data_IF_624565922162
#
_entry.id   IF_624565922162
#
_cell.length_a   1.000
_cell.length_b   1.000
_cell.length_c   1.000
_cell.angle_alpha   90.00
_cell.angle_beta   90.00
_cell.angle_gamma   90.00
#
_symmetry.space_group_name_H-M   'P 1'
#
loop_
_entity.id
_entity.type
_entity.pdbx_description
1 polymer ?
#
# COMPACT_ATOMS: atom_id res chain seq x y z
N UNK A 1 26.28 -45.18 -39.88
CA UNK A 1 25.17 -45.33 -39.75
C UNK A 1 24.46 -43.61 -39.88
N UNK A 2 23.57 -43.26 -40.66
CA UNK A 2 23.31 -41.81 -40.91
C UNK A 2 21.94 -41.86 -40.20
N UNK A 3 21.89 -40.91 -38.88
CA UNK A 3 20.77 -40.37 -38.55
C UNK A 3 20.13 -39.51 -39.45
N UNK A 4 19.23 -39.58 -40.10
CA UNK A 4 18.31 -38.63 -40.63
C UNK A 4 17.38 -38.23 -39.33
N UNK A 5 17.36 -37.01 -38.90
CA UNK A 5 16.58 -36.24 -38.12
C UNK A 5 15.71 -35.65 -39.00
N UNK A 6 14.27 -35.90 -39.12
CA UNK A 6 13.49 -35.65 -40.42
C UNK A 6 12.70 -34.17 -39.55
N UNK A 7 12.76 -33.52 -40.40
CA UNK A 7 12.49 -32.21 -39.95
C UNK A 7 11.22 -31.70 -38.99
N UNK A 8 10.59 -32.96 -38.98
CA UNK A 8 9.42 -33.22 -38.22
C UNK A 8 9.21 -33.16 -36.84
N UNK A 9 10.91 -34.16 -36.57
CA UNK A 9 10.89 -33.97 -35.27
C UNK A 9 11.92 -33.24 -34.67
N UNK A 10 12.43 -32.01 -35.48
CA UNK A 10 13.07 -30.73 -35.06
C UNK A 10 12.25 -29.44 -34.73
N UNK A 11 11.17 -29.97 -35.39
CA UNK A 11 9.87 -28.80 -34.95
C UNK A 11 9.15 -28.93 -33.86
N UNK A 12 9.09 -30.67 -33.55
CA UNK A 12 8.63 -31.00 -32.17
C UNK A 12 9.21 -30.86 -30.92
N UNK A 13 10.75 -30.69 -31.27
CA UNK A 13 11.55 -30.30 -29.93
C UNK A 13 11.49 -28.79 -29.64
N UNK A 14 11.51 -28.09 -30.86
CA UNK A 14 11.14 -26.53 -30.79
C UNK A 14 10.21 -26.32 -29.97
N UNK A 15 8.85 -26.59 -30.34
CA UNK A 15 7.61 -26.60 -29.64
C UNK A 15 7.44 -27.10 -28.32
N UNK A 16 8.20 -28.07 -28.19
CA UNK A 16 8.01 -28.71 -26.47
C UNK A 16 9.29 -27.31 -25.55
N UNK A 17 10.45 -27.56 -26.16
CA UNK A 17 11.34 -26.46 -25.74
C UNK A 17 10.65 -24.96 -25.19
N UNK A 18 9.69 -23.94 -26.48
CA UNK A 18 8.99 -23.17 -26.30
C UNK A 18 7.90 -23.80 -25.23
N UNK A 19 7.11 -24.60 -25.14
CA UNK A 19 6.63 -24.82 -24.48
C UNK A 19 7.08 -24.91 -22.67
N UNK A 20 7.84 -25.20 -22.37
CA UNK A 20 8.80 -25.27 -21.50
C UNK A 20 9.36 -24.01 -21.10
N UNK A 21 9.92 -23.02 -21.54
CA UNK A 21 10.54 -21.78 -21.61
C UNK A 21 8.92 -20.80 -21.09
N UNK A 22 7.52 -21.34 -21.84
CA UNK A 22 6.92 -19.96 -21.22
C UNK A 22 6.41 -20.64 -19.83
N UNK A 23 6.70 -22.42 -20.28
CA UNK A 23 5.76 -22.39 -18.16
C UNK A 23 7.06 -22.62 -17.47
N UNK A 24 8.08 -21.84 -17.60
CA UNK A 24 9.14 -21.42 -16.65
C UNK A 24 9.06 -19.84 -16.39
N UNK A 25 8.20 -19.21 -17.42
CA UNK A 25 8.21 -17.42 -17.26
C UNK A 25 7.13 -17.35 -16.11
N UNK A 26 6.11 -18.44 -16.38
CA UNK A 26 5.29 -18.13 -15.71
C UNK A 26 5.46 -18.81 -14.04
N UNK A 27 6.38 -19.63 -13.55
CA UNK A 27 6.48 -19.90 -12.65
C UNK A 27 7.30 -19.00 -11.76
N UNK A 28 7.82 -17.40 -11.96
CA UNK A 28 7.58 -16.34 -11.36
C UNK A 28 6.95 -15.21 -11.07
N UNK A 29 6.11 -15.61 -11.64
CA UNK A 29 4.58 -15.14 -10.83
C UNK A 29 4.83 -14.49 -9.42
N UNK A 30 5.18 -13.67 -8.89
CA UNK A 30 5.24 -13.85 -7.61
C UNK A 30 3.61 -13.61 -7.27
N UNK A 31 3.38 -14.78 -6.37
CA UNK A 31 1.44 -15.13 -5.96
C UNK A 31 1.17 -13.82 -5.20
N UNK A 32 0.28 -12.88 -6.58
CA UNK A 32 0.44 -12.15 -5.91
C UNK A 32 -1.51 -12.13 -5.11
N UNK A 33 -1.43 -11.87 -3.81
CA UNK A 33 -2.70 -11.86 -3.68
C UNK A 33 -3.99 -11.08 -4.32
N UNK A 34 -4.95 -11.69 -4.44
CA UNK A 34 -6.14 -11.14 -5.20
C UNK A 34 -7.11 -10.03 -4.39
N UNK A 35 -7.05 -8.77 -5.02
CA UNK A 35 -6.83 -7.43 -4.96
C UNK A 35 -5.51 -6.78 -4.37
N UNK A 36 -4.58 -6.82 -3.91
CA UNK A 36 -3.46 -6.61 -3.95
C UNK A 36 -2.49 -5.91 -5.24
N UNK A 37 -2.50 -4.90 -5.47
CA UNK A 37 -2.05 -3.53 -6.43
C UNK A 37 -0.92 -3.34 -6.04
N UNK A 38 0.32 -2.98 -6.73
CA UNK A 38 1.80 -2.22 -6.74
C UNK A 38 1.79 -1.14 -8.05
N UNK A 39 0.60 -0.48 -8.51
CA UNK A 39 0.50 0.41 -9.18
C UNK A 39 -0.84 1.05 -9.02
N UNK A 40 -0.89 2.59 -8.81
CA UNK A 40 -1.95 3.09 -7.93
C UNK A 40 -2.72 3.53 -9.80
N UNK A 41 -2.26 3.16 -10.74
CA UNK A 41 -2.87 3.78 -12.29
C UNK A 41 -3.78 2.44 -12.47
N UNK A 42 -3.35 0.66 -12.13
CA UNK A 42 -3.78 0.33 -12.36
C UNK A 42 -5.14 -0.29 -11.29
N UNK A 43 -4.84 -0.07 -9.92
CA UNK A 43 -5.58 0.20 -8.88
C UNK A 43 -6.97 0.66 -9.23
N UNK A 44 -6.71 1.80 -10.08
CA UNK A 44 -8.23 3.17 -9.94
C UNK A 44 -8.50 2.90 -11.62
N UNK A 45 -8.13 1.85 -12.29
CA UNK A 45 -8.70 0.80 -13.67
C UNK A 45 -9.97 -0.06 -12.77
N UNK A 46 -10.04 -0.42 -11.69
CA UNK A 46 -10.68 -1.95 -11.02
C UNK A 46 -11.17 -1.44 -9.32
N UNK A 47 -11.51 0.11 -8.82
CA UNK A 47 -11.27 0.13 -8.02
C UNK A 47 -11.94 -0.44 -6.77
N UNK A 48 -12.86 -0.87 -6.81
CA UNK A 48 -13.85 -2.07 -5.99
C UNK A 48 -13.05 -2.85 -5.83
N UNK A 49 -12.05 -3.40 -6.68
CA UNK A 49 -11.37 -4.85 -6.42
C UNK A 49 -10.40 -4.77 -5.36
N UNK A 50 -9.59 -3.45 -5.23
CA UNK A 50 -8.32 -2.94 -4.55
C UNK A 50 -8.42 -3.48 -2.98
N UNK A 51 -7.84 -4.23 -2.58
CA UNK A 51 -8.04 -4.59 -0.59
C UNK A 51 -6.66 -3.76 0.08
N UNK A 52 -5.39 -4.68 -0.88
CA UNK A 52 -3.97 -4.07 -0.42
C UNK A 52 -3.87 -3.27 -1.23
N UNK A 53 -2.90 -1.81 -1.47
CA UNK A 53 -2.08 -1.06 -2.24
C UNK A 53 -0.53 -1.14 -1.61
N UNK A 54 0.22 -1.34 -2.38
CA UNK A 54 1.59 -1.24 -2.28
C UNK A 54 2.15 -0.49 -3.18
N UNK A 55 2.50 0.77 -2.23
CA UNK A 55 3.54 1.59 -2.97
C UNK A 55 4.32 2.14 -2.24
N UNK A 56 5.13 1.38 -1.36
CA UNK A 56 6.36 1.71 -1.03
C UNK A 56 7.74 1.73 -1.83
N UNK A 57 8.18 2.42 -1.32
CA UNK A 57 10.02 2.86 -2.27
C UNK A 57 9.74 3.34 -3.56
N UNK A 58 8.46 4.10 -4.39
CA UNK A 58 8.02 4.61 -5.34
C UNK A 58 8.45 5.75 -5.79
N UNK A 59 8.94 6.43 -4.10
CA UNK A 59 9.82 8.06 -4.48
C UNK A 59 8.12 9.09 -4.50
N UNK A 60 7.09 8.77 -4.50
CA UNK A 60 6.14 9.66 -4.69
C UNK A 60 6.29 10.87 -3.48
N UNK A 61 5.67 11.91 -4.43
CA UNK A 61 5.92 13.34 -3.54
C UNK A 61 4.66 13.16 -2.69
N UNK A 62 3.49 12.95 -3.56
CA UNK A 62 1.66 13.32 -3.40
C UNK A 62 1.31 12.49 -3.70
N UNK A 63 -0.45 12.15 -3.15
CA UNK A 63 -1.40 10.88 -3.48
C UNK A 63 -2.19 11.84 -4.18
N UNK A 64 -2.83 11.29 -5.42
CA UNK A 64 -3.50 11.93 -6.18
C UNK A 64 -4.96 11.61 -5.47
N UNK A 65 -5.95 12.57 -5.32
CA UNK A 65 -7.25 12.53 -4.67
C UNK A 65 -8.09 11.61 -4.87
N UNK A 66 -7.83 10.92 -6.06
CA UNK A 66 -8.70 9.54 -6.80
C UNK A 66 -8.44 8.78 -5.99
N UNK A 67 -7.48 8.55 -5.26
CA UNK A 67 -7.12 7.32 -3.76
C UNK A 67 -8.80 7.16 -3.40
N UNK A 68 -9.54 8.07 -3.19
CA UNK A 68 -10.54 8.28 -2.26
C UNK A 68 -11.51 7.46 -2.93
N UNK A 69 -11.27 6.63 -4.49
CA UNK A 69 -12.40 5.60 -4.90
C UNK A 69 -12.17 4.30 -4.41
N UNK A 70 -10.96 4.00 -4.32
CA UNK A 70 -10.46 2.86 -3.52
C UNK A 70 -11.83 2.31 -2.33
N UNK A 71 -12.39 2.46 -2.27
CA UNK A 71 -13.68 2.35 -1.45
C UNK A 71 -13.93 0.98 -0.14
N UNK A 72 -12.96 -0.21 -0.81
CA UNK A 72 -12.53 -1.41 -0.25
C UNK A 72 -11.50 -1.45 -0.33
N UNK A 73 -10.40 -0.66 0.09
CA UNK A 73 -8.94 -0.94 0.59
C UNK A 73 -9.02 -0.80 2.17
N UNK A 74 -8.42 -2.26 2.76
CA UNK A 74 -8.15 -1.98 3.95
C UNK A 74 -6.36 -2.05 4.32
N UNK A 75 -5.98 -2.26 3.36
CA UNK A 75 -4.19 -1.68 3.96
C UNK A 75 -3.98 -1.09 2.69
N UNK A 76 -2.90 0.42 3.16
CA UNK A 76 -2.47 0.96 2.07
C UNK A 76 -0.82 1.29 2.55
N UNK A 77 -0.03 0.98 2.03
CA UNK A 77 1.31 1.18 2.27
C UNK A 77 2.44 1.97 1.59
N UNK A 78 2.31 3.03 2.17
CA UNK A 78 2.94 4.37 1.46
C UNK A 78 4.81 4.31 2.27
N UNK A 79 5.14 3.52 2.84
CA UNK A 79 6.43 3.62 3.30
C UNK A 79 7.56 3.98 2.63
N UNK A 80 8.88 4.36 2.55
CA UNK A 80 10.06 4.87 2.46
C UNK A 80 9.40 5.68 1.02
N UNK A 81 8.62 6.91 1.15
CA UNK A 81 8.60 7.65 -0.11
C UNK A 81 8.63 9.45 0.32
N UNK A 82 8.38 10.59 -0.26
CA UNK A 82 8.61 11.46 -0.29
C UNK A 82 7.82 12.44 0.41
N UNK A 83 6.70 11.70 1.05
CA UNK A 83 5.69 12.55 0.80
C UNK A 83 5.27 13.60 1.99
N UNK A 84 5.04 14.77 1.33
CA UNK A 84 4.47 15.78 2.63
C UNK A 84 3.45 16.20 3.75
N UNK A 85 2.75 15.97 2.19
CA UNK A 85 1.04 15.80 3.11
C UNK A 85 0.32 14.54 2.40
N UNK A 86 -0.89 14.22 3.01
CA UNK A 86 -2.23 13.53 2.57
C UNK A 86 -2.91 14.37 1.86
N UNK A 87 -3.65 13.88 1.01
CA UNK A 87 -4.92 14.45 0.12
C UNK A 87 -6.46 14.42 1.16
N UNK A 88 -6.86 15.14 1.67
CA UNK A 88 -7.82 15.23 2.44
C UNK A 88 -9.03 13.62 1.82
N UNK A 89 -9.06 13.36 0.89
CA UNK A 89 -10.47 12.14 0.42
C UNK A 89 -9.50 10.73 0.95
N UNK A 90 -8.26 11.17 1.52
CA UNK A 90 -7.83 9.82 2.48
C UNK A 90 -9.31 9.81 3.15
N UNK A 91 -10.09 10.45 3.73
CA UNK A 91 -11.06 10.12 5.12
C UNK A 91 -12.62 9.40 4.46
N UNK A 92 -12.25 9.10 2.59
CA UNK A 92 -13.13 8.23 1.96
C UNK A 92 -12.92 6.54 1.92
N UNK A 93 -11.85 6.45 2.73
CA UNK A 93 -11.26 5.33 2.75
C UNK A 93 -12.01 4.14 3.70
N UNK A 94 -13.07 4.35 4.35
CA UNK A 94 -13.84 3.72 5.14
C UNK A 94 -13.73 2.46 5.90
N UNK A 95 -12.84 1.39 4.97
CA UNK A 95 -12.55 0.19 5.04
C UNK A 95 -11.08 0.21 5.08
N UNK A 96 -10.45 0.93 5.52
CA UNK A 96 -8.73 1.00 5.65
C UNK A 96 -8.63 0.70 7.35
N UNK A 97 -7.56 -0.47 7.39
CA UNK A 97 -7.49 -0.97 8.62
C UNK A 97 -5.79 -0.41 8.90
N UNK A 98 -4.94 -0.75 7.94
CA UNK A 98 -3.61 -0.51 8.25
C UNK A 98 -3.02 0.75 7.21
N UNK A 99 -2.87 2.08 8.04
CA UNK A 99 -1.85 2.74 6.69
C UNK A 99 -0.45 2.98 7.23
N UNK A 100 0.35 2.60 6.42
CA UNK A 100 1.98 2.79 6.55
C UNK A 100 2.47 4.04 5.87
N UNK A 101 2.48 4.97 6.63
CA UNK A 101 3.07 5.98 6.04
C UNK A 101 4.91 6.60 6.87
N UNK A 102 5.21 5.55 7.22
CA UNK A 102 6.55 5.41 7.76
C UNK A 102 7.95 6.18 6.73
N UNK A 103 9.04 6.38 7.34
CA UNK A 103 10.22 7.12 6.25
C UNK A 103 9.47 7.98 4.94
N UNK A 104 8.46 9.45 5.46
CA UNK A 104 8.21 10.33 4.82
C UNK A 104 9.01 11.52 5.12
N UNK A 105 8.27 12.66 4.84
CA UNK A 105 8.63 13.94 4.70
C UNK A 105 7.39 14.65 5.34
N UNK A 106 6.49 13.58 5.94
CA UNK A 106 4.84 14.66 6.58
C UNK A 106 5.49 15.63 8.00
N UNK A 107 4.94 16.91 7.83
CA UNK A 107 5.16 17.93 8.62
C UNK A 107 4.17 17.75 9.50
N UNK A 108 2.76 17.63 8.79
CA UNK A 108 1.75 17.68 9.86
C UNK A 108 0.89 16.42 9.06
N UNK A 109 -0.22 15.91 10.42
CA UNK A 109 -0.84 15.05 9.70
C UNK A 109 -2.64 15.77 9.80
N UNK A 110 -3.14 15.64 8.45
CA UNK A 110 -4.79 16.39 9.01
C UNK A 110 -5.91 15.93 9.42
N UNK A 111 -6.66 16.52 9.84
CA UNK A 111 -7.66 15.77 10.61
C UNK A 111 -8.49 14.97 9.92
N UNK A 112 -8.88 14.94 9.18
CA UNK A 112 -9.43 13.98 7.91
C UNK A 112 -9.12 12.71 8.48
N UNK A 113 -7.79 12.29 9.19
CA UNK A 113 -7.05 11.03 9.52
C UNK A 113 -8.68 10.52 10.64
N UNK A 114 -9.19 11.25 11.39
CA UNK A 114 -9.78 11.00 11.89
C UNK A 114 -11.22 10.23 11.56
N UNK A 115 -11.26 10.23 10.47
CA UNK A 115 -12.62 10.04 9.91
C UNK A 115 -12.63 8.28 10.00
N UNK A 116 -11.04 7.87 9.36
CA UNK A 116 -10.66 6.08 9.51
C UNK A 116 -11.43 5.61 10.26
N UNK A 117 -12.45 5.04 10.96
CA UNK A 117 -13.02 4.65 11.77
C UNK A 117 -12.68 3.00 11.82
N UNK A 118 -12.24 2.67 11.06
CA UNK A 118 -11.91 0.84 10.86
C UNK A 118 -10.41 0.58 10.96
N UNK A 119 -9.42 2.35 11.15
CA UNK A 119 -8.45 1.74 11.47
C UNK A 119 -7.93 1.26 12.49
N UNK A 120 -6.84 0.32 12.00
CA UNK A 120 -6.55 -0.63 13.58
C UNK A 120 -4.78 -0.42 13.81
N UNK A 121 -4.08 -0.11 12.44
CA UNK A 121 -2.54 0.05 12.67
C UNK A 121 -2.44 1.30 11.65
N UNK A 122 -1.58 2.36 12.48
CA UNK A 122 -0.97 3.69 12.00
C UNK A 122 0.18 3.67 12.17
N UNK A 123 1.28 3.39 11.21
CA UNK A 123 2.72 4.06 11.28
C UNK A 123 3.01 5.62 10.68
N UNK A 124 3.82 6.03 11.29
CA UNK A 124 4.01 7.55 11.58
C UNK A 124 5.21 8.05 11.86
N UNK A 125 6.26 6.33 11.54
CA UNK A 125 7.92 6.54 12.24
C UNK A 125 8.34 7.29 11.03
N UNK A 126 9.59 7.88 12.04
CA UNK A 126 11.04 8.54 10.38
C UNK A 126 10.11 9.37 9.78
N UNK A 127 9.55 10.69 10.13
CA UNK A 127 8.77 11.74 9.85
C UNK A 127 9.38 13.10 10.33
N UNK A 128 8.68 14.24 9.88
CA UNK A 128 8.49 15.12 10.36
C UNK A 128 7.63 16.19 11.36
N UNK A 129 6.96 15.55 11.51
CA UNK A 129 5.83 16.03 12.47
C UNK A 129 6.12 16.50 13.81
N UNK A 130 5.48 17.48 14.01
CA UNK A 130 5.92 18.32 15.36
C UNK A 130 4.36 18.56 15.88
N UNK A 131 2.87 18.29 15.62
CA UNK A 131 1.84 17.64 16.40
C UNK A 131 0.92 16.74 16.03
N UNK A 132 0.34 16.49 16.57
CA UNK A 132 -1.13 15.24 15.93
C UNK A 132 -2.39 16.15 16.07
N UNK A 133 -2.86 15.90 14.93
CA UNK A 133 -4.21 16.46 15.19
C UNK A 133 -5.04 15.65 16.15
N UNK A 134 -6.03 16.72 16.86
CA UNK A 134 -6.79 16.45 18.18
C UNK A 134 -7.81 14.77 17.24
N UNK A 135 -8.26 15.03 16.05
CA UNK A 135 -9.32 13.98 15.80
C UNK A 135 -8.86 12.61 15.42
N UNK A 136 -7.11 12.60 16.08
CA UNK A 136 -6.67 10.99 15.63
C UNK A 136 -7.25 10.21 17.04
N UNK A 137 -7.83 10.91 18.29
CA UNK A 137 -8.87 10.51 19.37
C UNK A 137 -9.96 10.10 18.81
N UNK A 138 -10.68 10.28 17.61
CA UNK A 138 -11.89 9.60 17.05
C UNK A 138 -11.56 8.28 16.48
N UNK A 139 -10.19 7.92 16.34
CA UNK A 139 -9.73 6.46 16.00
C UNK A 139 -10.06 5.37 16.67
N UNK A 140 -11.24 4.77 17.42
CA UNK A 140 -11.75 4.01 18.62
C UNK A 140 -11.34 2.66 18.14
N UNK A 141 -11.07 2.51 17.04
CA UNK A 141 -10.24 1.21 16.55
C UNK A 141 -9.11 0.91 16.84
N UNK A 142 -8.62 1.92 17.04
CA UNK A 142 -6.63 2.07 17.00
C UNK A 142 -6.15 1.08 17.83
N UNK A 143 -4.69 0.44 17.24
CA UNK A 143 -4.38 -0.49 18.59
C UNK A 143 -3.20 -0.12 18.30
N UNK A 144 -2.33 0.20 17.22
CA UNK A 144 -1.13 0.45 17.00
C UNK A 144 -1.13 1.81 16.43
N UNK A 145 0.14 2.92 16.91
CA UNK A 145 0.48 4.22 16.61
C UNK A 145 1.94 4.06 16.83
N UNK A 146 2.71 4.23 15.76
CA UNK A 146 3.69 4.55 15.49
C UNK A 146 4.56 5.81 15.53
N UNK A 147 5.38 6.47 15.99
CA UNK A 147 5.44 7.85 16.41
C UNK A 147 6.61 8.19 16.10
N UNK A 148 7.65 6.89 16.64
CA UNK A 148 9.11 7.35 16.23
C UNK A 148 9.65 8.06 15.21
N UNK A 149 10.95 8.65 15.86
CA UNK A 149 11.86 9.82 14.76
C UNK A 149 10.67 10.74 14.20
N UNK A 150 10.38 11.16 14.98
CA UNK A 150 9.56 12.77 14.90
C UNK A 150 9.76 14.05 15.79
N UNK A 151 9.12 15.01 15.40
CA UNK A 151 9.57 15.88 16.56
C UNK A 151 8.24 16.85 17.31
N UNK A 152 7.76 15.80 17.72
CA UNK A 152 6.08 15.93 18.39
C UNK A 152 6.65 15.80 19.89
N UNK A 153 5.92 17.26 19.92
CA UNK A 153 6.22 18.15 21.39
C UNK A 153 5.26 17.26 22.03
N UNK A 154 3.70 17.85 21.85
CA UNK A 154 2.28 17.13 22.64
C UNK A 154 1.68 16.24 21.92
N UNK A 155 1.26 15.07 22.88
CA UNK A 155 0.49 14.30 22.39
C UNK A 155 -1.08 14.40 22.75
N UNK A 156 -2.47 14.62 21.79
CA UNK A 156 -3.79 14.89 22.56
C UNK A 156 -3.49 13.47 23.70
N UNK A 157 -4.62 14.21 24.42
CA UNK A 157 -4.65 12.95 25.61
C UNK A 157 -5.33 11.80 25.47
N UNK A 158 -6.20 12.49 24.58
CA UNK A 158 -7.38 11.09 24.67
C UNK A 158 -6.89 9.43 23.64
N UNK A 159 -5.32 10.02 23.18
CA UNK A 159 -4.66 8.79 22.58
C UNK A 159 -4.57 7.40 23.82
N UNK A 160 -4.27 7.98 24.85
CA UNK A 160 -4.05 7.22 25.79
C UNK A 160 -5.27 6.03 26.74
N UNK A 161 -6.66 6.42 26.05
CA UNK A 161 -8.05 5.78 26.08
C UNK A 161 -7.91 4.96 24.99
N UNK A 162 -7.65 5.13 24.14
CA UNK A 162 -7.73 3.68 22.50
C UNK A 162 -7.03 2.98 22.80
N UNK A 163 -6.44 2.42 23.94
CA UNK A 163 -6.00 1.16 24.64
C UNK A 163 -6.35 0.12 25.35
N UNK A 164 -7.96 0.63 25.77
CA UNK A 164 -9.12 -0.48 26.60
C UNK A 164 -9.98 -0.72 26.15
#
# INVERSE_FOLDING_TARGET
MNFRITLNHLQKITISLLFLINLSCEIQTEKVEPGTYKDLTKALQNPLDVRVLELSEQKLKTIPKEIGQLQNLQELNLWNNQLTTLPKEIEQLKNLQTLGLGYNQLTTLSQEIGQLQNLKVLFLNNNQLTTLPKEIEQLKNLQTLGLGNNQIKIIPNGIWQLQN
#
